data_IF_224902756743
#
_entry.id   IF_224902756743
#
_cell.length_a   1.000
_cell.length_b   1.000
_cell.length_c   1.000
_cell.angle_alpha   90.00
_cell.angle_beta   90.00
_cell.angle_gamma   90.00
#
_symmetry.space_group_name_H-M   'P 1'
#
loop_
_entity.id
_entity.type
_entity.pdbx_description
1 polymer ?
#
# COMPACT_ATOMS: atom_id res chain seq x y z
N UNK A 1 -0.82 8.84 5.36
CA UNK A 1 0.66 8.58 5.84
C UNK A 1 1.62 9.81 5.24
N UNK A 2 1.82 9.75 3.97
CA UNK A 2 2.90 10.91 3.54
C UNK A 2 2.83 12.27 4.19
N UNK A 3 1.84 13.00 4.68
CA UNK A 3 1.59 14.66 4.94
C UNK A 3 2.30 13.99 6.77
N UNK A 4 2.04 12.90 7.15
CA UNK A 4 2.54 12.40 8.51
C UNK A 4 4.28 12.45 8.34
N UNK A 5 4.97 12.29 7.45
CA UNK A 5 6.51 12.27 6.95
C UNK A 5 6.88 13.45 6.66
N UNK A 6 6.26 14.17 6.02
CA UNK A 6 6.30 15.35 5.64
C UNK A 6 6.12 16.50 6.88
N UNK A 7 5.77 16.44 8.32
CA UNK A 7 6.37 17.51 9.26
C UNK A 7 7.40 17.73 9.70
N UNK A 8 7.84 19.20 9.49
CA UNK A 8 9.54 19.69 9.39
C UNK A 8 10.11 19.30 10.45
N UNK A 9 9.48 18.36 11.41
CA UNK A 9 10.76 17.89 12.52
C UNK A 9 11.32 16.35 12.09
N UNK A 10 10.65 16.03 11.08
CA UNK A 10 11.09 14.11 11.02
C UNK A 10 12.04 14.28 9.93
N UNK A 11 12.24 15.41 9.16
CA UNK A 11 13.36 15.24 8.11
C UNK A 11 13.53 14.02 7.11
N UNK A 12 12.54 13.16 7.08
CA UNK A 12 12.11 11.95 6.17
C UNK A 12 11.22 12.37 4.94
N UNK A 13 12.16 12.53 4.02
CA UNK A 13 11.44 13.05 2.82
C UNK A 13 11.00 12.14 2.23
N UNK A 14 12.23 10.83 1.98
CA UNK A 14 11.88 9.79 0.95
C UNK A 14 10.49 8.93 1.51
N UNK A 15 10.08 8.77 2.54
CA UNK A 15 8.97 8.51 3.52
C UNK A 15 7.85 9.04 3.12
N UNK A 16 7.96 10.00 3.18
CA UNK A 16 6.44 10.89 2.16
C UNK A 16 6.44 10.80 0.98
N UNK A 17 7.34 11.11 0.24
CA UNK A 17 7.32 11.28 -1.16
C UNK A 17 6.73 9.36 -1.21
N UNK A 18 7.22 8.39 -0.98
CA UNK A 18 7.08 6.60 -1.02
C UNK A 18 5.42 6.78 -0.98
N UNK A 19 5.00 7.03 0.38
CA UNK A 19 3.67 6.89 1.00
C UNK A 19 2.90 8.30 -0.29
N UNK A 20 3.55 9.58 -0.67
CA UNK A 20 2.57 9.78 -1.76
C UNK A 20 2.51 9.26 -3.27
N UNK A 21 3.35 8.55 -3.17
CA UNK A 21 3.59 7.49 -4.52
C UNK A 21 2.45 6.76 -4.86
N UNK A 22 2.48 6.03 -3.74
CA UNK A 22 1.46 4.90 -3.54
C UNK A 22 -0.05 5.25 -3.67
N UNK A 23 -0.67 6.43 -2.79
CA UNK A 23 -1.75 6.80 -2.97
C UNK A 23 -2.43 7.12 -4.18
N UNK A 24 -1.55 7.56 -5.24
CA UNK A 24 -2.24 8.18 -6.82
C UNK A 24 -2.90 6.05 -7.31
N UNK A 25 -1.86 5.44 -6.99
CA UNK A 25 -1.24 3.58 -7.73
C UNK A 25 -2.59 2.94 -7.31
N UNK A 26 -3.20 3.04 -5.52
CA UNK A 26 -4.43 2.52 -5.36
C UNK A 26 -5.64 3.12 -6.03
N UNK A 27 -5.29 4.39 -5.93
CA UNK A 27 -6.15 5.14 -6.58
C UNK A 27 -6.73 4.45 -8.20
N UNK A 28 -5.39 3.65 -8.94
CA UNK A 28 -5.53 3.43 -9.67
C UNK A 28 -6.27 2.28 -9.98
N UNK A 29 -6.14 1.09 -9.13
CA UNK A 29 -6.47 0.02 -8.74
C UNK A 29 -8.12 -0.08 -8.43
N UNK A 30 -8.35 0.75 -7.52
CA UNK A 30 -9.97 1.25 -7.64
C UNK A 30 -10.74 1.36 -8.97
N UNK A 31 -9.86 2.45 -9.69
CA UNK A 31 -10.43 2.91 -10.85
C UNK A 31 -10.63 1.63 -11.76
N UNK A 32 -10.05 0.65 -11.82
CA UNK A 32 -9.68 -0.47 -13.11
C UNK A 32 -10.88 -1.71 -12.46
N UNK A 33 -10.79 -1.64 -10.82
CA UNK A 33 -12.43 -2.12 -10.58
C UNK A 33 -13.63 -1.72 -10.62
N UNK A 34 -14.14 -0.02 -10.55
CA UNK A 34 -14.82 0.38 -11.30
C UNK A 34 -15.47 0.51 -12.60
N UNK A 35 -13.78 -0.02 -13.49
CA UNK A 35 -14.18 -0.23 -14.78
C UNK A 35 -14.50 -1.35 -15.22
N UNK A 36 -14.48 -2.12 -14.69
CA UNK A 36 -14.70 -3.76 -14.32
C UNK A 36 -16.09 -4.34 -14.43
N UNK A 37 -17.21 -3.14 -13.06
CA UNK A 37 -17.98 -3.53 -12.57
C UNK A 37 -18.77 -2.73 -13.87
N UNK A 38 -18.29 -1.99 -14.43
CA UNK A 38 -19.23 -1.23 -15.68
C UNK A 38 -19.36 -2.19 -17.18
N UNK A 39 -19.36 -3.14 -16.82
CA UNK A 39 -19.43 -3.93 -17.81
C UNK A 39 -21.04 -4.16 -18.01
N UNK A 40 -21.67 -4.91 -19.15
CA UNK A 40 -22.91 -5.16 -19.39
C UNK A 40 -23.70 -5.82 -17.89
N UNK A 41 -24.30 -5.19 -16.80
CA UNK A 41 -25.43 -5.76 -16.20
C UNK A 41 -25.24 -5.46 -15.01
N UNK A 42 -23.71 -4.80 -14.46
CA UNK A 42 -23.15 -4.75 -13.75
C UNK A 42 -23.71 -3.01 -13.37
N UNK A 43 -23.73 -2.57 -11.57
CA UNK A 43 -23.75 -1.51 -11.29
C UNK A 43 -23.08 -0.92 -9.98
N UNK A 44 -22.28 0.12 -10.32
CA UNK A 44 -21.49 0.66 -9.23
C UNK A 44 -22.75 1.41 -7.98
N UNK A 45 -21.66 0.82 -6.51
CA UNK A 45 -22.87 1.61 -6.05
C UNK A 45 -21.52 2.10 -4.50
N UNK A 46 -21.15 3.25 -4.69
CA UNK A 46 -20.25 3.78 -3.81
C UNK A 46 -20.60 3.93 -2.58
N UNK A 47 -19.57 3.93 -1.10
CA UNK A 47 -20.18 4.14 -0.08
C UNK A 47 -19.35 4.87 0.18
N UNK A 48 -19.29 5.66 1.52
CA UNK A 48 -17.93 6.54 2.79
C UNK A 48 -16.62 6.01 2.84
N UNK A 49 -16.34 6.72 2.11
CA UNK A 49 -14.69 6.25 2.72
C UNK A 49 -14.21 6.68 3.81
N UNK A 50 -13.92 5.61 5.12
CA UNK A 50 -13.92 5.63 6.17
C UNK A 50 -12.07 6.12 6.32
N UNK A 51 -12.38 7.71 7.50
CA UNK A 51 -10.55 7.71 7.77
C UNK A 51 -9.49 6.72 8.66
N UNK A 52 -8.64 6.90 8.10
CA UNK A 52 -7.65 6.01 8.71
C UNK A 52 -7.96 5.64 9.99
N UNK A 53 -7.04 4.48 10.45
CA UNK A 53 -7.45 4.10 12.04
C UNK A 53 -6.86 4.92 12.71
N UNK A 54 -5.98 5.50 12.06
CA UNK A 54 -4.46 6.53 12.92
C UNK A 54 -4.14 7.57 12.88
N UNK A 55 -4.15 8.95 13.05
CA UNK A 55 -4.49 10.17 12.54
C UNK A 55 -2.95 10.66 13.08
N UNK A 56 -1.91 9.62 13.58
CA UNK A 56 -1.16 9.64 13.40
C UNK A 56 -0.04 8.38 13.71
N UNK A 57 0.91 8.29 13.09
CA UNK A 57 2.42 6.73 12.96
C UNK A 57 2.91 7.24 14.07
N UNK A 58 3.04 6.52 14.64
CA UNK A 58 3.59 6.28 16.44
C UNK A 58 5.47 6.74 16.11
N UNK A 59 5.72 5.41 15.08
CA UNK A 59 7.28 5.59 14.58
C UNK A 59 7.29 5.35 12.99
N UNK A 60 8.37 5.15 12.15
CA UNK A 60 8.74 4.55 10.56
C UNK A 60 8.13 3.20 10.74
N UNK A 61 8.73 2.51 11.50
CA UNK A 61 8.12 0.90 11.27
C UNK A 61 6.66 0.60 11.58
N UNK A 62 6.24 1.25 12.84
CA UNK A 62 4.44 1.47 12.73
C UNK A 62 4.21 1.57 11.67
N UNK A 63 4.32 2.86 11.06
CA UNK A 63 3.44 2.90 9.99
C UNK A 63 3.82 2.17 8.55
N UNK A 64 5.29 1.25 8.26
CA UNK A 64 5.79 0.62 7.47
C UNK A 64 4.81 -1.01 7.79
N UNK A 65 4.56 -0.97 9.27
CA UNK A 65 3.66 -2.35 9.47
C UNK A 65 2.50 -2.25 9.48
N UNK A 66 1.71 -0.63 9.60
CA UNK A 66 0.26 -0.23 9.44
C UNK A 66 0.33 -0.80 7.25
N UNK A 67 0.85 -0.38 7.24
CA UNK A 67 0.81 -0.40 5.31
C UNK A 67 0.48 -2.38 4.94
N UNK A 68 1.70 -3.04 5.50
CA UNK A 68 2.13 -4.60 5.24
C UNK A 68 0.58 -5.37 5.52
N UNK A 69 -0.26 -4.78 7.03
CA UNK A 69 -1.76 -5.16 7.33
C UNK A 69 -2.04 -4.55 6.35
N UNK A 70 -2.61 -3.35 6.07
CA UNK A 70 -3.54 -2.86 4.93
C UNK A 70 -3.59 -3.69 3.50
N UNK A 71 -2.11 -3.97 2.95
CA UNK A 71 -1.88 -4.51 1.78
C UNK A 71 -2.23 -6.24 1.98
N UNK A 72 -1.85 -6.70 2.98
CA UNK A 72 -2.15 -8.42 3.27
C UNK A 72 -3.58 -8.00 3.15
N UNK A 73 -4.41 -7.32 4.22
CA UNK A 73 -6.29 -7.69 3.59
C UNK A 73 -6.52 -7.43 2.74
N UNK A 74 -6.32 -6.63 1.77
CA UNK A 74 -6.13 -6.28 0.17
C UNK A 74 -6.02 -7.50 -0.43
N UNK A 75 -4.67 -8.15 -0.68
CA UNK A 75 -4.18 -9.17 -1.31
C UNK A 75 -4.80 -10.36 -0.58
N UNK A 76 -5.59 -10.55 0.30
CA UNK A 76 -6.33 -11.73 0.94
C UNK A 76 -7.99 -11.77 0.28
N UNK A 77 -8.47 -10.38 -0.22
CA UNK A 77 -9.86 -9.88 -0.25
C UNK A 77 -9.78 -10.67 -1.91
N UNK A 78 -8.89 -10.27 -2.80
CA UNK A 78 -8.41 -10.68 -4.40
C UNK A 78 -9.17 -11.89 -4.78
N UNK A 79 -8.29 -12.81 -3.98
CA UNK A 79 -8.61 -14.63 -4.27
C UNK A 79 -9.81 -14.86 -4.03
N UNK A 80 -10.35 -14.47 -2.61
CA UNK A 80 -11.81 -14.68 -2.06
C UNK A 80 -12.83 -14.01 -3.11
N UNK A 81 -12.58 -12.85 -4.33
CA UNK A 81 -13.59 -12.30 -5.12
C UNK A 81 -12.77 -13.04 -6.09
N UNK A 82 -11.82 -13.74 -6.20
CA UNK A 82 -11.73 -14.90 -7.82
C UNK A 82 -11.96 -16.10 -7.50
N UNK A 83 -12.25 -16.84 -6.34
CA UNK A 83 -13.11 -18.15 -6.33
C UNK A 83 -15.09 -17.52 -6.11
N UNK A 84 -15.09 -16.46 -5.59
CA UNK A 84 -16.76 -16.44 -5.84
C UNK A 84 -16.97 -16.02 -7.30
N UNK A 85 -16.15 -15.18 -8.04
CA UNK A 85 -16.38 -15.53 -9.65
C UNK A 85 -16.55 -16.95 -10.16
N UNK A 86 -15.21 -17.66 -9.85
CA UNK A 86 -15.25 -18.79 -10.11
C UNK A 86 -16.46 -20.00 -9.93
N UNK A 87 -16.85 -19.57 -8.61
CA UNK A 87 -18.11 -20.23 -8.44
C UNK A 87 -19.60 -19.58 -9.15
N UNK A 88 -19.35 -18.70 -9.77
CA UNK A 88 -20.69 -17.92 -10.13
C UNK A 88 -20.56 -17.85 -11.80
N UNK A 89 -19.29 -18.53 -11.81
CA UNK A 89 -19.44 -18.72 -13.71
C UNK A 89 -19.53 -17.10 -14.19
N UNK A 90 -18.44 -16.52 -13.78
CA UNK A 90 -18.15 -14.72 -14.20
C UNK A 90 -16.66 -14.94 -14.51
N UNK A 91 -16.20 -15.86 -15.91
CA UNK A 91 -14.82 -15.25 -16.10
C UNK A 91 -14.45 -14.32 -16.37
N UNK A 92 -15.17 -13.35 -16.78
CA UNK A 92 -14.72 -12.30 -16.95
C UNK A 92 -13.71 -10.85 -15.87
N UNK A 93 -14.51 -11.92 -14.41
CA UNK A 93 -13.59 -10.91 -13.26
C UNK A 93 -12.30 -12.12 -12.97
N UNK A 94 -12.22 -12.66 -13.87
CA UNK A 94 -10.65 -13.72 -14.00
C UNK A 94 -9.62 -13.05 -13.90
N UNK A 95 -9.15 -11.63 -14.41
CA UNK A 95 -8.20 -10.75 -14.84
C UNK A 95 -7.74 -10.03 -13.73
N UNK A 96 -8.08 -10.30 -12.79
CA UNK A 96 -7.57 -9.27 -11.69
C UNK A 96 -6.40 -9.62 -11.02
N UNK A 97 -6.04 -10.70 -11.40
CA UNK A 97 -4.19 -11.28 -11.18
C UNK A 97 -3.19 -10.70 -11.02
N UNK A 98 -3.23 -9.65 -11.97
CA UNK A 98 -2.05 -8.56 -11.75
C UNK A 98 -1.71 -6.99 -10.92
N UNK A 99 -2.78 -6.82 -9.94
CA UNK A 99 -2.97 -5.64 -9.65
C UNK A 99 -2.61 -5.93 -7.60
N UNK A 100 -2.22 -7.11 -7.84
CA UNK A 100 -1.64 -7.04 -6.38
C UNK A 100 -0.13 -6.58 -6.25
N UNK A 101 0.43 -5.72 -5.57
CA UNK A 101 1.39 -4.91 -5.17
C UNK A 101 2.16 -5.83 -4.57
N UNK A 102 2.99 -6.69 -4.70
CA UNK A 102 4.25 -7.87 -3.92
C UNK A 102 3.86 -7.54 -2.80
N UNK A 103 3.24 -8.04 -1.71
CA UNK A 103 3.01 -8.29 -0.63
C UNK A 103 4.68 -8.21 0.40
N UNK A 104 4.94 -9.08 -0.33
CA UNK A 104 6.25 -9.69 -0.33
C UNK A 104 8.01 -8.43 -0.19
N UNK A 105 7.57 -7.09 -0.76
CA UNK A 105 8.52 -6.21 -0.72
C UNK A 105 8.15 -5.51 0.03
N UNK A 106 7.00 -5.22 0.45
CA UNK A 106 6.84 -4.70 1.92
C UNK A 106 7.07 -5.21 3.11
N UNK A 107 6.85 -6.43 2.80
CA UNK A 107 7.47 -6.97 3.90
C UNK A 107 9.06 -7.54 3.96
N UNK A 108 9.46 -7.63 3.19
CA UNK A 108 11.07 -7.59 3.08
C UNK A 108 11.31 -5.87 3.31
N UNK A 109 10.81 -4.93 3.13
CA UNK A 109 11.07 -3.39 3.40
C UNK A 109 11.14 -3.49 5.34
N UNK A 110 10.00 -3.77 5.88
CA UNK A 110 9.61 -4.07 6.99
C UNK A 110 10.75 -4.83 8.01
N UNK A 111 10.96 -6.22 7.33
CA UNK A 111 11.84 -6.87 7.81
C UNK A 111 13.54 -6.18 7.96
N UNK A 112 13.79 -5.35 6.79
CA UNK A 112 15.36 -4.86 6.98
C UNK A 112 14.77 -3.36 8.18
N UNK A 113 13.41 -2.78 8.56
CA UNK A 113 13.96 -2.25 9.60
C UNK A 113 13.83 -2.44 10.81
N UNK A 114 13.90 -3.97 10.97
CA UNK A 114 13.60 -4.33 12.20
C UNK A 114 14.81 -4.79 12.30
N UNK A 115 15.63 -5.58 11.22
CA UNK A 115 17.18 -5.73 11.37
C UNK A 115 18.09 -4.14 11.79
N UNK A 116 17.55 -3.33 11.00
CA UNK A 116 18.44 -1.84 11.56
C UNK A 116 18.65 -1.24 12.98
N UNK A 117 17.87 -2.02 13.75
CA UNK A 117 17.25 -1.62 15.07
C UNK A 117 16.40 -0.55 14.96
N UNK A 118 15.49 -0.15 14.14
CA UNK A 118 14.13 0.66 13.87
C UNK A 118 13.23 -0.05 15.25
N UNK A 119 12.67 1.07 16.03
CA UNK A 119 12.47 2.59 16.12
C UNK A 119 13.51 2.51 17.31
N UNK A 120 14.60 1.73 18.04
CA UNK A 120 15.46 2.13 18.80
C UNK A 120 16.28 2.85 18.54
N UNK A 121 16.48 3.09 17.16
CA UNK A 121 17.76 3.77 16.43
C UNK A 121 17.35 4.30 15.42
N UNK A 122 17.98 5.87 15.66
CA UNK A 122 17.05 7.08 14.64
C UNK A 122 17.95 7.07 13.83
N UNK A 123 19.49 6.81 13.78
CA UNK A 123 20.24 6.48 12.54
C UNK A 123 19.97 5.35 11.49
N UNK A 124 19.08 4.58 11.90
CA UNK A 124 18.74 3.28 11.57
C UNK A 124 17.52 3.69 10.08
N UNK A 125 16.72 4.50 10.81
CA UNK A 125 15.39 4.99 10.04
C UNK A 125 15.70 6.28 9.14
N UNK A 126 16.75 6.95 9.55
CA UNK A 126 17.64 8.24 8.49
C UNK A 126 18.54 7.15 7.47
N UNK A 127 19.62 6.08 7.60
CA UNK A 127 19.98 5.41 6.70
C UNK A 127 19.10 4.93 5.93
N UNK A 128 17.72 4.38 6.58
CA UNK A 128 16.54 3.88 5.28
C UNK A 128 16.05 4.22 4.66
N UNK A 129 15.61 5.77 4.99
CA UNK A 129 15.26 6.65 3.91
C UNK A 129 15.93 7.41 2.75
N UNK A 130 17.59 7.38 3.27
CA UNK A 130 18.36 7.87 2.28
C UNK A 130 18.48 6.60 1.44
N UNK A 131 18.73 5.28 1.65
CA UNK A 131 19.36 4.47 0.89
C UNK A 131 18.71 3.55 0.19
N UNK A 132 17.32 3.11 0.70
CA UNK A 132 16.12 2.45 0.53
C UNK A 132 14.74 2.86 -0.39
N UNK A 133 14.68 4.19 0.35
CA UNK A 133 13.69 4.73 -0.49
C UNK A 133 13.92 5.64 -1.04
N UNK A 134 15.19 6.49 -0.88
CA UNK A 134 15.47 7.51 -1.94
C UNK A 134 16.28 6.86 -2.96
N UNK A 135 16.60 5.34 -3.23
CA UNK A 135 16.97 5.08 -4.72
C UNK A 135 16.21 4.33 -5.46
N UNK A 136 14.75 4.40 -4.90
CA UNK A 136 13.62 4.19 -5.91
C UNK A 136 13.25 5.14 -7.31
N UNK A 137 13.90 6.27 -7.03
CA UNK A 137 13.67 7.35 -8.48
C UNK A 137 14.76 6.77 -9.69
N UNK A 138 15.36 5.48 -9.55
CA UNK A 138 16.18 5.43 -10.96
C UNK A 138 15.98 4.29 -11.66
N UNK A 139 14.65 3.65 -11.64
CA UNK A 139 14.29 2.81 -13.26
C UNK A 139 13.27 3.30 -13.37
N UNK A 140 13.28 4.01 -14.55
CA UNK A 140 11.85 4.62 -15.24
C UNK A 140 12.01 3.43 -15.88
#
# INVERSE_FOLDING_TARGET
>A
MSYYFDIDDMALKNFAEYFLHQSPEEREHAEKLMKLQNQPGGRIFLQGITKPEHDGWKNRLNAMECVLHLEKSVSQSLPELYTLATDKNNPHLGHLGDSVKSTKELGDQVNKLHKVGAPESGRADYLFDKNTLGNSDHES
#
